data_IF_343155281052
#
_entry.id   IF_343155281052
#
_cell.length_a   1.000
_cell.length_b   1.000
_cell.length_c   1.000
_cell.angle_alpha   90.00
_cell.angle_beta   90.00
_cell.angle_gamma   90.00
#
_symmetry.space_group_name_H-M   'P 1'
#
loop_
_entity.id
_entity.type
_entity.pdbx_description
1 polymer ?
#
# COMPACT_ATOMS: atom_id res chain seq x y z
N UNK A 1 41.87 59.85 2.89
CA UNK A 1 40.73 60.01 3.82
C UNK A 1 39.87 60.07 3.16
N UNK A 2 38.49 59.07 3.15
CA UNK A 2 37.28 58.88 2.29
C UNK A 2 36.58 60.08 2.10
N UNK A 3 36.15 60.50 1.02
CA UNK A 3 35.75 62.17 0.71
C UNK A 3 34.29 61.70 1.58
N UNK A 4 33.80 61.66 2.28
CA UNK A 4 32.94 61.39 3.53
C UNK A 4 33.37 62.29 4.66
N UNK A 5 34.32 62.07 4.99
CA UNK A 5 35.24 62.57 6.15
C UNK A 5 35.39 63.84 5.68
N UNK A 6 35.30 64.46 4.53
CA UNK A 6 35.84 65.76 4.23
C UNK A 6 34.57 66.84 4.03
N UNK A 7 33.19 65.70 3.67
CA UNK A 7 31.80 66.02 3.13
C UNK A 7 31.39 66.76 4.77
N UNK A 8 31.93 65.80 6.01
CA UNK A 8 30.96 66.26 6.88
C UNK A 8 32.10 67.26 7.35
N UNK A 9 33.62 67.38 7.29
CA UNK A 9 34.28 68.50 7.71
C UNK A 9 33.92 70.15 7.39
N UNK A 10 33.34 69.82 5.93
CA UNK A 10 32.30 71.33 5.68
C UNK A 10 31.42 71.49 5.54
N UNK A 11 30.24 70.26 5.95
CA UNK A 11 28.96 70.00 6.55
C UNK A 11 29.25 71.51 8.08
N UNK A 12 29.93 70.59 9.11
CA UNK A 12 30.30 71.27 10.31
C UNK A 12 30.46 72.82 10.16
N UNK A 13 31.53 72.82 9.44
CA UNK A 13 32.39 74.46 8.99
C UNK A 13 31.13 75.00 8.86
N UNK A 14 30.21 74.92 7.86
CA UNK A 14 29.06 75.33 6.92
C UNK A 14 27.80 75.87 7.99
N UNK A 15 27.50 74.76 9.27
CA UNK A 15 26.73 74.80 10.10
C UNK A 15 27.26 75.78 11.56
N UNK A 16 28.48 75.64 11.94
CA UNK A 16 29.34 76.74 12.82
C UNK A 16 29.37 78.28 12.26
N UNK A 17 29.07 77.86 10.97
CA UNK A 17 29.07 79.50 10.60
C UNK A 17 27.58 80.04 10.70
N UNK A 18 27.06 79.40 10.47
CA UNK A 18 25.54 80.08 9.93
C UNK A 18 25.26 80.20 11.79
N UNK A 19 25.15 79.19 12.78
CA UNK A 19 25.02 79.59 14.09
C UNK A 19 25.68 80.45 14.60
N UNK A 20 27.18 81.14 14.69
CA UNK A 20 27.71 81.92 14.71
C UNK A 20 27.03 83.08 14.65
N UNK A 21 26.75 83.10 12.94
CA UNK A 21 25.81 84.16 12.53
C UNK A 21 24.44 84.65 12.91
N UNK A 22 23.90 83.57 13.52
CA UNK A 22 22.71 83.31 14.31
C UNK A 22 23.21 84.40 15.83
N UNK A 23 24.00 83.73 16.60
CA UNK A 23 24.85 84.40 17.71
C UNK A 23 24.28 86.00 17.78
N UNK A 24 25.83 86.35 16.81
CA UNK A 24 26.11 87.84 16.66
C UNK A 24 24.73 88.50 16.43
N UNK A 25 23.49 88.00 15.46
CA UNK A 25 22.56 88.60 14.77
C UNK A 25 21.78 88.86 15.96
N UNK A 26 21.57 87.82 17.17
CA UNK A 26 20.61 88.20 18.23
C UNK A 26 21.13 88.11 18.93
N UNK A 27 22.12 89.01 19.55
CA UNK A 27 23.05 88.69 20.54
C UNK A 27 22.16 89.25 21.79
N UNK A 28 21.50 90.28 21.54
CA UNK A 28 20.78 91.01 22.64
C UNK A 28 19.57 90.33 23.14
N UNK A 29 19.15 89.58 22.51
CA UNK A 29 17.85 88.09 23.12
C UNK A 29 18.30 87.55 24.02
N UNK A 30 19.47 86.69 23.21
CA UNK A 30 20.15 85.80 23.85
C UNK A 30 20.56 85.76 25.33
N UNK A 31 20.76 87.06 25.65
CA UNK A 31 21.23 87.62 27.10
C UNK A 31 20.46 87.83 27.95
N UNK A 32 19.50 87.95 27.57
CA UNK A 32 17.88 88.13 28.61
C UNK A 32 17.77 86.84 29.62
N UNK A 33 17.60 87.42 30.71
CA UNK A 33 17.46 86.72 32.02
C UNK A 33 15.97 86.23 31.63
N UNK A 34 15.73 84.81 32.00
CA UNK A 34 13.72 84.28 31.69
C UNK A 34 14.45 83.62 33.29
N UNK A 35 13.38 84.02 33.76
CA UNK A 35 13.02 82.96 35.07
C UNK A 35 12.19 81.55 34.86
N UNK A 36 13.26 80.88 35.35
CA UNK A 36 13.03 78.97 35.04
C UNK A 36 13.65 78.48 36.59
N UNK A 37 11.82 77.90 36.81
CA UNK A 37 12.24 77.40 38.37
C UNK A 37 12.31 78.59 39.32
N UNK A 38 12.61 79.55 39.54
CA UNK A 38 12.14 80.66 40.33
C UNK A 38 13.67 80.99 40.24
N UNK A 39 14.83 80.48 39.42
CA UNK A 39 16.02 81.63 39.17
C UNK A 39 15.87 82.39 38.27
N UNK A 40 16.82 83.42 38.19
CA UNK A 40 17.22 84.21 36.89
C UNK A 40 18.46 83.81 35.83
N UNK A 41 18.31 82.76 34.85
CA UNK A 41 18.85 82.57 33.71
C UNK A 41 19.17 82.84 32.72
N UNK A 42 20.32 83.14 31.85
CA UNK A 42 20.39 83.99 30.32
C UNK A 42 19.45 82.54 29.75
N UNK A 43 19.10 83.54 28.55
CA UNK A 43 18.21 82.56 27.59
C UNK A 43 19.56 81.40 26.96
N UNK A 44 20.22 82.37 26.86
CA UNK A 44 21.01 81.49 25.65
C UNK A 44 21.69 80.05 26.20
N UNK A 45 21.56 79.99 28.30
CA UNK A 45 22.05 78.84 28.47
C UNK A 45 21.13 77.77 28.87
N UNK A 46 19.78 78.50 28.64
CA UNK A 46 18.76 77.38 28.81
C UNK A 46 18.60 76.93 27.53
N UNK A 47 18.75 77.26 26.28
CA UNK A 47 18.73 76.61 24.72
C UNK A 47 20.00 75.63 24.91
N UNK A 48 21.35 76.27 25.07
CA UNK A 48 22.66 75.32 25.57
C UNK A 48 22.26 73.91 26.62
N UNK A 49 21.38 73.67 27.16
CA UNK A 49 20.97 72.83 28.25
C UNK A 49 20.16 71.95 27.70
N UNK A 50 19.24 72.61 26.87
CA UNK A 50 18.25 71.92 26.25
C UNK A 50 18.78 70.74 25.39
N UNK A 51 19.13 71.75 24.36
CA UNK A 51 20.19 70.64 23.23
C UNK A 51 21.14 69.80 24.09
N UNK A 52 22.21 70.24 24.91
CA UNK A 52 22.76 69.03 25.52
C UNK A 52 21.96 68.18 26.11
N UNK A 53 20.64 68.58 27.08
CA UNK A 53 19.80 67.02 27.04
C UNK A 53 19.39 66.26 26.26
N UNK A 54 18.73 66.89 24.86
CA UNK A 54 18.53 66.29 23.82
C UNK A 54 19.75 65.64 23.08
N UNK A 55 20.86 65.92 23.33
CA UNK A 55 22.14 65.34 22.62
C UNK A 55 22.30 63.91 23.49
N UNK A 56 22.63 64.27 25.07
CA UNK A 56 22.91 63.02 25.81
C UNK A 56 21.51 62.28 25.59
N UNK A 57 20.68 62.34 25.40
CA UNK A 57 19.33 61.35 25.39
C UNK A 57 19.04 60.88 24.09
N UNK A 58 19.59 61.39 23.23
CA UNK A 58 20.01 60.80 21.59
C UNK A 58 20.94 59.66 21.79
N UNK A 59 22.42 60.14 22.01
CA UNK A 59 23.77 59.09 22.54
C UNK A 59 23.18 58.23 23.43
N UNK A 60 22.77 58.21 24.47
CA UNK A 60 21.84 57.02 25.26
C UNK A 60 21.32 55.91 24.53
N UNK A 61 19.81 56.89 23.86
CA UNK A 61 18.92 55.70 23.27
C UNK A 61 20.12 55.02 21.89
N UNK A 62 20.72 55.88 21.05
CA UNK A 62 21.43 55.24 20.48
C UNK A 62 22.36 54.11 20.95
N UNK A 63 23.09 54.33 21.76
CA UNK A 63 24.18 53.71 22.46
C UNK A 63 23.22 52.21 22.96
N UNK A 64 22.48 51.97 23.79
CA UNK A 64 21.03 51.73 24.90
C UNK A 64 21.08 50.37 23.18
N UNK A 65 20.57 50.77 21.90
CA UNK A 65 20.50 50.42 20.83
C UNK A 65 21.14 49.27 20.39
N UNK A 66 22.37 49.79 20.28
CA UNK A 66 23.67 49.60 19.61
C UNK A 66 23.84 48.12 20.97
N UNK A 67 23.74 48.11 21.64
CA UNK A 67 23.91 47.31 23.13
C UNK A 67 23.08 45.85 22.80
N UNK A 68 21.47 46.73 22.64
CA UNK A 68 20.47 45.84 22.17
C UNK A 68 20.91 44.90 21.29
N UNK A 69 21.47 45.72 19.88
CA UNK A 69 21.76 45.20 18.39
C UNK A 69 23.03 43.90 18.91
N UNK A 70 24.22 44.05 19.31
CA UNK A 70 24.77 43.41 19.78
C UNK A 70 24.54 41.98 20.49
N UNK A 71 23.59 42.07 21.68
CA UNK A 71 23.17 41.23 22.51
C UNK A 71 22.16 40.13 21.83
N UNK A 72 21.43 40.64 20.75
CA UNK A 72 20.68 39.89 19.79
C UNK A 72 21.69 39.22 18.77
N UNK A 73 22.83 39.73 18.39
CA UNK A 73 23.66 39.03 17.34
C UNK A 73 24.39 38.40 18.11
N UNK A 74 24.53 38.40 19.07
CA UNK A 74 25.42 37.36 20.21
C UNK A 74 24.36 36.29 20.36
N UNK A 75 23.20 36.41 20.75
CA UNK A 75 22.38 35.38 20.48
C UNK A 75 22.07 34.27 19.44
N UNK A 76 21.80 35.25 18.27
CA UNK A 76 21.41 35.08 17.03
C UNK A 76 22.54 34.18 16.67
N UNK A 77 24.23 34.32 16.84
CA UNK A 77 24.75 33.59 16.53
C UNK A 77 25.20 32.05 17.29
N UNK A 78 25.27 32.57 18.41
CA UNK A 78 24.52 31.27 19.40
C UNK A 78 23.61 30.44 18.55
N UNK A 79 22.41 31.39 18.72
CA UNK A 79 21.51 29.99 18.17
C UNK A 79 21.93 29.02 16.52
N UNK A 80 22.71 30.08 15.56
CA UNK A 80 22.42 29.36 14.34
C UNK A 80 24.09 28.56 14.84
N UNK A 81 25.11 28.19 15.93
CA UNK A 81 25.90 27.47 16.05
C UNK A 81 25.20 26.03 16.66
N UNK A 82 24.30 26.39 17.22
CA UNK A 82 23.69 25.23 17.89
C UNK A 82 23.25 24.37 16.98
N UNK A 83 21.98 24.53 15.88
CA UNK A 83 21.58 24.37 14.84
C UNK A 83 21.85 23.54 14.04
N UNK A 84 23.38 23.82 13.66
CA UNK A 84 24.70 23.87 13.49
C UNK A 84 25.14 21.77 14.10
N UNK A 85 25.37 22.42 15.21
CA UNK A 85 25.75 21.49 16.15
C UNK A 85 24.81 20.25 16.16
N UNK A 86 23.45 20.59 16.10
CA UNK A 86 22.30 19.87 16.23
C UNK A 86 22.37 18.95 15.05
N UNK A 87 22.39 19.14 13.64
CA UNK A 87 22.14 19.15 12.46
C UNK A 87 23.49 18.02 11.58
N UNK A 88 24.64 18.29 12.58
CA UNK A 88 25.94 17.34 12.36
C UNK A 88 25.48 15.98 13.28
N UNK A 89 25.26 16.40 14.58
CA UNK A 89 24.95 14.90 15.22
C UNK A 89 23.43 14.01 14.97
N UNK A 90 22.79 15.07 14.39
CA UNK A 90 21.30 14.12 13.24
C UNK A 90 21.92 13.20 12.76
N UNK A 91 22.74 13.84 11.62
CA UNK A 91 23.59 13.24 10.52
C UNK A 91 24.54 11.99 11.50
N UNK A 92 25.64 12.37 12.52
CA UNK A 92 25.65 10.88 12.67
C UNK A 92 24.74 9.42 13.69
N UNK A 93 23.59 10.33 14.43
CA UNK A 93 22.24 9.37 14.47
C UNK A 93 21.99 8.51 13.23
N UNK A 94 21.79 9.42 12.40
CA UNK A 94 21.05 8.80 11.45
C UNK A 94 22.34 7.76 10.51
N UNK A 95 23.87 7.74 10.80
CA UNK A 95 24.72 6.88 10.22
C UNK A 95 25.48 5.80 11.19
N UNK A 96 24.97 6.07 12.26
CA UNK A 96 24.33 5.10 13.45
C UNK A 96 23.58 3.60 13.22
N UNK A 97 22.67 4.31 12.72
CA UNK A 97 21.27 3.51 12.14
C UNK A 97 21.74 2.91 10.82
N UNK A 98 22.28 3.55 10.46
CA UNK A 98 22.64 2.58 8.57
C UNK A 98 23.49 1.83 9.35
N UNK A 99 24.75 1.72 10.19
CA UNK A 99 25.61 0.58 10.71
C UNK A 99 24.74 0.01 11.69
N UNK A 100 23.66 -0.09 11.28
CA UNK A 100 23.47 -1.57 12.14
C UNK A 100 22.98 -1.40 14.18
N UNK A 101 23.49 0.17 14.46
CA UNK A 101 23.94 0.34 16.05
C UNK A 101 23.15 1.32 16.38
N UNK A 102 21.52 0.82 16.61
CA UNK A 102 20.33 1.77 17.42
C UNK A 102 20.60 1.90 18.58
N UNK A 103 21.33 1.40 19.29
CA UNK A 103 21.04 2.09 21.12
C UNK A 103 22.46 2.78 21.05
N UNK A 104 23.42 3.06 20.16
CA UNK A 104 24.47 4.09 20.35
C UNK A 104 23.53 5.50 20.15
N UNK A 105 22.99 5.52 18.36
CA UNK A 105 22.14 6.49 17.62
C UNK A 105 20.80 6.56 18.61
N UNK A 106 20.08 5.95 19.62
CA UNK A 106 19.52 6.00 20.82
C UNK A 106 20.04 7.51 21.83
N UNK A 107 21.26 6.90 22.19
CA UNK A 107 21.56 8.07 23.25
C UNK A 107 22.28 9.26 22.59
N UNK A 108 22.49 9.49 21.02
CA UNK A 108 22.88 10.46 20.47
C UNK A 108 21.82 11.28 19.85
N UNK A 109 20.36 10.97 20.09
CA UNK A 109 19.02 11.68 20.12
C UNK A 109 18.83 11.91 21.40
N UNK A 110 18.66 11.30 22.39
CA UNK A 110 18.29 11.41 23.50
C UNK A 110 19.25 12.74 24.12
N UNK A 111 20.54 13.23 23.73
CA UNK A 111 21.53 14.31 24.28
C UNK A 111 21.41 15.74 23.47
N UNK A 112 20.44 15.42 21.61
CA UNK A 112 20.16 16.17 21.40
C UNK A 112 18.55 16.88 21.73
N UNK A 113 17.98 15.70 22.29
CA UNK A 113 16.42 16.19 22.80
C UNK A 113 16.59 16.58 24.28
N UNK A 114 17.86 16.91 24.54
CA UNK A 114 18.15 17.54 25.98
C UNK A 114 18.27 18.89 25.93
N UNK A 115 19.06 19.28 24.80
CA UNK A 115 19.06 20.58 23.97
C UNK A 115 17.69 21.07 23.87
N UNK A 116 17.18 20.33 22.52
CA UNK A 116 15.89 21.01 22.10
C UNK A 116 15.14 19.63 22.65
N UNK A 117 14.42 19.86 23.21
CA UNK A 117 12.84 19.21 23.25
C UNK A 117 12.11 18.82 22.56
N UNK A 118 12.00 20.19 21.73
CA UNK A 118 10.75 20.03 20.86
C UNK A 118 11.25 19.74 18.70
N UNK A 119 12.86 18.95 18.95
CA UNK A 119 13.37 18.93 17.72
C UNK A 119 12.49 17.56 17.00
N UNK A 120 11.54 18.01 16.16
CA UNK A 120 10.71 17.24 15.56
C UNK A 120 11.37 15.63 14.92
N UNK A 121 12.54 16.00 14.33
CA UNK A 121 13.38 15.07 13.35
C UNK A 121 13.87 13.87 14.12
N UNK A 122 14.33 14.25 15.53
CA UNK A 122 15.44 13.60 16.67
C UNK A 122 13.63 12.73 17.19
N UNK A 123 12.42 13.29 17.49
CA UNK A 123 11.79 12.80 18.14
C UNK A 123 11.19 11.55 17.05
N UNK A 124 10.86 11.69 15.88
CA UNK A 124 10.55 10.73 14.66
C UNK A 124 11.72 9.52 14.38
N UNK A 125 13.07 9.96 14.49
CA UNK A 125 13.97 8.15 14.45
C UNK A 125 13.93 8.13 15.70
N UNK A 126 13.79 9.09 16.99
CA UNK A 126 13.96 8.07 18.05
C UNK A 126 12.42 7.18 17.92
N UNK A 127 11.54 6.96 18.00
CA UNK A 127 10.39 6.39 17.70
C UNK A 127 10.56 5.35 16.78
N UNK A 128 11.03 5.58 15.72
CA UNK A 128 11.38 4.45 14.81
C UNK A 128 12.18 3.69 15.17
N UNK A 129 13.23 4.09 15.86
CA UNK A 129 14.61 3.02 16.18
C UNK A 129 13.78 2.14 17.74
N UNK A 130 12.87 2.89 18.18
CA UNK A 130 12.23 2.11 19.56
C UNK A 130 11.47 0.85 18.91
N UNK A 131 10.19 1.45 17.83
CA UNK A 131 9.89 0.36 16.86
C UNK A 131 10.45 -0.52 16.13
N UNK A 132 12.09 -0.68 16.16
CA UNK A 132 12.68 -1.83 15.14
C UNK A 132 13.71 -2.54 16.80
N UNK A 133 14.08 -1.79 17.75
CA UNK A 133 14.57 -2.11 19.00
C UNK A 133 13.30 -3.11 19.96
N UNK A 134 12.49 -3.51 18.98
CA UNK A 134 11.52 -4.12 20.48
C UNK A 134 10.60 -3.29 21.78
N UNK A 135 10.69 -1.90 21.69
CA UNK A 135 10.17 -0.82 22.34
C UNK A 135 8.95 -0.27 22.10
N UNK A 136 7.88 -1.11 21.61
CA UNK A 136 6.90 -0.18 20.91
C UNK A 136 6.22 0.31 21.86
N UNK A 137 5.94 0.47 23.11
CA UNK A 137 5.22 1.06 24.30
C UNK A 137 5.87 2.09 24.26
N UNK A 138 6.69 2.58 23.89
CA UNK A 138 7.72 3.82 24.02
C UNK A 138 7.23 4.27 23.09
N UNK A 139 7.67 3.82 21.80
CA UNK A 139 7.42 4.53 20.59
C UNK A 139 5.76 4.84 20.60
N UNK A 140 4.68 4.23 20.93
CA UNK A 140 3.40 5.13 21.41
C UNK A 140 3.34 6.01 22.18
N UNK A 141 3.89 6.01 23.20
CA UNK A 141 4.10 7.45 23.68
C UNK A 141 4.81 8.54 23.57
N UNK A 142 6.03 8.16 22.82
CA UNK A 142 6.28 8.96 22.28
C UNK A 142 5.84 10.16 20.74
N UNK A 143 5.48 9.05 20.12
CA UNK A 143 4.37 9.43 18.75
C UNK A 143 3.08 10.34 19.08
N UNK A 144 2.79 9.65 20.48
CA UNK A 144 1.12 10.37 21.11
C UNK A 144 1.53 11.75 21.06
N UNK A 145 2.47 11.93 21.99
CA UNK A 145 3.24 13.50 22.56
C UNK A 145 3.47 14.14 21.49
N UNK A 146 4.35 13.26 20.16
CA UNK A 146 4.71 14.32 19.19
C UNK A 146 3.36 14.88 17.89
N UNK A 147 2.01 13.88 18.24
CA UNK A 147 0.91 14.03 17.51
C UNK A 147 0.06 15.27 18.19
N UNK A 148 0.49 15.56 19.58
CA UNK A 148 -0.51 16.34 20.78
C UNK A 148 0.19 17.90 19.97
N UNK A 149 1.41 18.04 20.48
CA UNK A 149 2.81 19.03 19.82
C UNK A 149 2.26 19.62 18.19
N UNK A 150 2.41 18.47 17.69
CA UNK A 150 2.13 19.04 15.96
C UNK A 150 1.02 17.82 15.52
N UNK A 151 -0.12 18.96 15.47
CA UNK A 151 -1.21 17.87 14.72
C UNK A 151 -1.52 17.94 13.67
N UNK A 152 -0.36 18.94 12.82
CA UNK A 152 -0.46 19.08 10.97
C UNK A 152 0.15 17.73 10.44
N UNK A 153 1.18 17.27 11.59
CA UNK A 153 2.54 16.45 11.27
C UNK A 153 2.27 14.64 10.80
N UNK A 154 1.45 14.72 8.94
CA UNK A 154 0.92 13.70 8.61
C UNK A 154 1.56 12.08 9.50
N UNK A 155 2.76 12.26 8.74
CA UNK A 155 4.18 11.35 9.17
C UNK A 155 3.99 11.13 10.59
N UNK A 156 3.77 11.97 11.85
CA UNK A 156 4.05 10.98 12.87
C UNK A 156 2.49 10.65 13.10
N UNK A 157 1.40 11.10 12.60
CA UNK A 157 0.64 9.93 13.18
C UNK A 157 0.09 8.85 12.46
N UNK A 158 0.83 8.51 11.32
CA UNK A 158 1.22 7.09 10.36
C UNK A 158 1.82 6.76 11.36
N UNK A 159 2.99 6.86 11.69
CA UNK A 159 4.32 6.40 12.53
C UNK A 159 3.30 6.16 14.39
N UNK A 160 2.67 6.28 14.69
CA UNK A 160 1.68 6.36 15.65
C UNK A 160 0.55 4.74 15.51
N UNK A 161 0.49 5.05 14.01
CA UNK A 161 -0.43 3.86 13.65
C UNK A 161 0.43 2.71 13.99
N UNK A 162 1.29 2.50 13.01
CA UNK A 162 2.53 1.69 13.03
C UNK A 162 3.02 0.83 13.88
N UNK A 163 3.33 2.22 15.47
CA UNK A 163 3.45 1.89 16.81
C UNK A 163 2.50 1.05 17.36
N UNK A 164 0.77 1.84 16.90
CA UNK A 164 -0.27 0.53 17.39
C UNK A 164 0.02 -0.78 16.66
N UNK A 165 0.47 -0.82 16.03
CA UNK A 165 0.43 -2.35 15.10
C UNK A 165 1.21 -3.40 16.13
N UNK A 166 2.76 -2.40 15.87
CA UNK A 166 3.61 -2.95 16.56
C UNK A 166 3.47 -3.50 18.29
N UNK A 167 2.41 -2.84 18.98
CA UNK A 167 1.84 -3.49 20.15
C UNK A 167 0.84 -4.74 20.10
N UNK A 168 0.37 -4.68 18.82
CA UNK A 168 -0.55 -5.82 18.37
C UNK A 168 -1.90 -5.28 18.52
N UNK A 169 -2.22 -3.64 18.62
CA UNK A 169 -3.71 -3.51 18.53
C UNK A 169 -4.14 -2.79 17.49
N UNK A 170 -4.03 -3.43 16.35
CA UNK A 170 -5.03 -3.11 15.00
C UNK A 170 -6.05 -2.26 15.09
N UNK A 171 -7.15 -2.08 16.14
CA UNK A 171 -8.31 -1.05 15.80
C UNK A 171 -7.42 0.26 16.46
N UNK A 172 -6.71 0.39 17.29
CA UNK A 172 -6.63 1.61 17.58
C UNK A 172 -5.32 2.26 16.20
N UNK A 173 -4.58 1.65 15.68
CA UNK A 173 -4.36 1.68 14.54
C UNK A 173 -5.07 2.13 13.63
N UNK A 174 -6.23 1.82 13.30
CA UNK A 174 -7.26 1.96 12.32
C UNK A 174 -7.42 3.41 12.45
N UNK A 175 -8.31 3.17 14.22
CA UNK A 175 -8.95 4.75 14.19
C UNK A 175 -7.51 5.87 13.78
N UNK A 176 -6.51 5.40 14.25
CA UNK A 176 -6.02 6.81 13.84
C UNK A 176 -5.59 7.19 12.52
N UNK A 177 -5.33 5.93 11.78
CA UNK A 177 -5.90 5.81 10.15
C UNK A 177 -6.93 6.55 9.83
N UNK A 178 -7.81 6.05 10.28
CA UNK A 178 -8.96 6.93 10.04
C UNK A 178 -9.04 8.35 10.42
N UNK A 179 -8.47 8.80 11.31
CA UNK A 179 -8.89 10.28 11.91
C UNK A 179 -7.56 10.97 10.63
N UNK A 180 -6.39 10.42 10.65
CA UNK A 180 -5.39 10.67 9.82
C UNK A 180 -6.05 11.19 8.02
N UNK A 181 -6.44 10.36 7.70
CA UNK A 181 -7.15 10.02 6.53
C UNK A 181 -8.48 11.13 6.00
N UNK A 182 -8.98 11.29 6.94
CA UNK A 182 -10.11 12.60 7.07
C UNK A 182 -9.51 14.02 7.27
N UNK A 183 -8.64 13.96 7.85
CA UNK A 183 -7.41 15.42 8.20
C UNK A 183 -7.15 15.09 6.89
N UNK A 184 -6.42 14.36 6.76
CA UNK A 184 -5.70 14.83 5.31
C UNK A 184 -5.69 13.96 4.21
N UNK A 185 -7.09 14.19 3.07
CA UNK A 185 -7.42 13.19 2.45
C UNK A 185 -6.61 13.09 1.56
N UNK A 186 -5.68 14.09 0.79
CA UNK A 186 -5.08 14.31 -0.34
C UNK A 186 -3.28 13.94 -0.36
N UNK A 187 -2.55 13.53 1.23
CA UNK A 187 -1.95 13.75 1.73
C UNK A 187 -1.71 12.19 2.39
N UNK A 188 -2.80 11.49 2.36
CA UNK A 188 -2.45 10.56 3.43
C UNK A 188 -2.20 9.38 2.72
N UNK A 189 -1.81 8.77 1.50
CA UNK A 189 -1.95 7.99 0.62
C UNK A 189 -1.76 6.44 1.62
N UNK A 190 -0.36 6.66 2.26
CA UNK A 190 0.19 5.83 3.25
C UNK A 190 -1.05 5.06 3.94
N UNK A 191 -1.68 6.03 4.81
CA UNK A 191 -2.39 6.24 5.70
C UNK A 191 -4.01 5.16 5.06
N UNK A 192 -4.20 5.33 3.83
CA UNK A 192 -5.29 4.78 2.87
C UNK A 192 -4.71 3.47 2.62
N UNK A 193 -4.21 3.03 2.13
CA UNK A 193 -3.04 1.78 2.01
C UNK A 193 -3.35 0.86 2.85
N UNK A 194 -3.08 1.46 4.41
CA UNK A 194 -2.67 0.34 5.25
C UNK A 194 -3.97 0.24 6.06
N UNK A 195 -5.32 1.49 5.99
CA UNK A 195 -6.79 1.54 6.33
C UNK A 195 -7.39 0.12 5.72
N UNK A 196 -7.09 0.14 4.70
CA UNK A 196 -7.27 -0.88 3.87
C UNK A 196 -7.36 -2.36 4.07
N UNK A 197 -6.00 -2.27 4.41
CA UNK A 197 -5.03 -3.51 4.53
C UNK A 197 -5.58 -4.19 5.89
N UNK A 198 -5.66 -3.08 7.05
CA UNK A 198 -6.27 -3.66 7.70
C UNK A 198 -7.74 -4.42 8.17
N UNK A 199 -8.61 -3.62 6.98
CA UNK A 199 -9.86 -3.56 6.92
C UNK A 199 -10.09 -4.92 5.98
N UNK A 200 -9.06 -5.32 5.20
CA UNK A 200 -9.05 -6.82 4.69
C UNK A 200 -8.89 -7.90 5.57
N UNK A 201 -7.79 -7.94 6.25
CA UNK A 201 -7.23 -8.64 7.13
C UNK A 201 -8.33 -8.84 8.24
N UNK A 202 -9.35 -7.36 8.80
CA UNK A 202 -10.42 -8.21 9.61
C UNK A 202 -11.56 -8.41 9.20
N UNK A 203 -11.33 -8.60 7.95
CA UNK A 203 -12.71 -9.48 6.53
C UNK A 203 -13.95 -8.08 6.92
N UNK A 204 -13.36 -6.64 7.51
CA UNK A 204 -14.31 -5.79 7.18
C UNK A 204 -14.26 -5.03 5.65
N UNK A 205 -15.08 -6.19 5.05
CA UNK A 205 -15.01 -5.78 3.58
C UNK A 205 -15.45 -4.46 3.06
N UNK A 206 -16.80 -4.15 3.46
CA UNK A 206 -17.68 -2.83 3.18
C UNK A 206 -16.46 -1.21 3.83
N UNK A 207 -15.73 -1.05 5.14
CA UNK A 207 -14.92 -0.45 5.24
C UNK A 207 -13.70 -0.77 4.31
N UNK A 208 -13.06 -1.62 4.01
CA UNK A 208 -12.05 -2.13 3.06
C UNK A 208 -12.23 -1.75 1.58
N UNK A 209 -13.76 -2.11 0.75
CA UNK A 209 -14.27 -0.93 -0.10
C UNK A 209 -14.16 0.09 -0.01
N UNK A 210 -14.90 0.92 0.96
CA UNK A 210 -14.82 2.83 1.07
C UNK A 210 -13.49 2.77 1.29
N UNK A 211 -12.66 2.47 1.95
CA UNK A 211 -11.43 3.07 1.87
C UNK A 211 -10.33 2.95 0.37
N UNK A 212 -10.87 1.77 -0.25
CA UNK A 212 -10.69 1.69 -1.42
C UNK A 212 -10.58 2.56 -2.66
N UNK A 213 -12.06 3.06 -2.23
CA UNK A 213 -13.14 4.25 -3.48
C UNK A 213 -12.58 5.57 -2.60
N UNK A 214 -11.98 6.03 -1.74
CA UNK A 214 -11.71 7.10 -1.19
C UNK A 214 -10.06 7.08 -1.73
N UNK A 215 -9.24 5.53 -1.99
CA UNK A 215 -7.74 6.02 -2.24
C UNK A 215 -8.19 6.47 -3.41
N UNK A 216 -8.30 5.69 -4.67
CA UNK A 216 -8.98 6.09 -6.14
C UNK A 216 -8.97 7.55 -6.43
N UNK A 217 -10.03 8.02 -5.15
CA UNK A 217 -10.57 9.32 -5.74
C UNK A 217 -9.45 10.31 -5.18
N UNK A 218 -9.25 9.98 -4.12
CA UNK A 218 -7.86 10.91 -3.88
C UNK A 218 -5.91 10.66 -5.00
N UNK A 219 -6.24 9.38 -5.12
CA UNK A 219 -4.93 9.41 -5.92
C UNK A 219 -4.72 8.49 -7.16
N UNK A 220 -5.35 8.99 -7.87
CA UNK A 220 -5.78 8.23 -9.03
C UNK A 220 -4.54 8.12 -10.04
N UNK A 221 -2.97 9.15 -9.69
CA UNK A 221 -2.18 8.80 -10.44
C UNK A 221 -1.23 8.22 -9.72
N UNK A 222 -1.49 7.75 -8.58
CA UNK A 222 -0.35 7.05 -7.52
C UNK A 222 -0.10 5.55 -7.58
N UNK A 223 -1.65 5.02 -8.08
CA UNK A 223 -2.14 3.37 -8.38
C UNK A 223 -1.34 2.93 -9.26
N UNK A 224 -1.03 1.73 -8.98
CA UNK A 224 -0.82 0.88 -9.55
C UNK A 224 -2.28 0.19 -10.58
N UNK A 225 -1.83 -0.37 -11.78
CA UNK A 225 -3.22 -0.79 -12.06
C UNK A 225 -3.57 -2.05 -11.65
N UNK A 226 -2.83 -3.27 -11.08
CA UNK A 226 -3.18 -3.97 -9.90
C UNK A 226 -3.58 -3.18 -8.83
N UNK A 227 -3.34 -2.50 -7.98
CA UNK A 227 -4.04 -1.73 -6.95
C UNK A 227 -5.45 -1.33 -7.43
N UNK A 228 -5.60 -1.01 -8.45
CA UNK A 228 -6.98 -0.35 -9.08
C UNK A 228 -8.02 -1.10 -9.29
N UNK A 229 -7.59 -2.56 -9.86
CA UNK A 229 -8.08 -3.57 -10.56
C UNK A 229 -8.82 -4.45 -9.02
N UNK A 230 -7.90 -4.40 -7.75
CA UNK A 230 -8.83 -4.98 -6.30
C UNK A 230 -9.52 -3.87 -6.04
N UNK A 231 -10.25 -3.15 -6.79
CA UNK A 231 -11.68 -2.66 -6.67
C UNK A 231 -13.00 -3.65 -6.45
N UNK A 232 -12.88 -3.77 -7.77
CA UNK A 232 -13.66 -5.13 -8.04
C UNK A 232 -13.57 -5.89 -6.93
N UNK A 233 -12.42 -7.02 -6.55
CA UNK A 233 -11.58 -7.71 -5.80
C UNK A 233 -12.83 -7.80 -4.27
N UNK A 234 -12.32 -6.74 -3.91
CA UNK A 234 -13.37 -5.79 -2.74
C UNK A 234 -14.99 -5.95 -2.81
N UNK A 235 -15.59 -5.14 -3.83
CA UNK A 235 -16.32 -4.97 -4.22
C UNK A 235 -17.22 -6.78 -3.97
N UNK A 236 -16.72 -7.35 -4.74
CA UNK A 236 -16.80 -8.78 -4.99
C UNK A 236 -17.09 -9.39 -3.88
N UNK A 237 -16.05 -9.07 -2.83
CA UNK A 237 -16.03 -9.78 -0.97
C UNK A 237 -17.09 -9.33 -0.42
N UNK A 238 -17.80 -7.61 -0.50
CA UNK A 238 -19.15 -7.28 -0.36
C UNK A 238 -20.02 -8.20 -0.45
N UNK A 239 -20.12 -8.43 -1.61
CA UNK A 239 -21.34 -9.63 -2.55
C UNK A 239 -21.04 -10.83 -1.74
N UNK A 240 -19.77 -11.14 -1.58
CA UNK A 240 -20.28 -12.63 -0.54
C UNK A 240 -20.35 -12.61 1.19
N UNK A 241 -19.95 -11.51 1.71
CA UNK A 241 -20.14 -11.42 2.93
C UNK A 241 -21.58 -10.89 3.30
N UNK A 242 -22.21 -10.85 2.31
CA UNK A 242 -24.17 -10.64 2.02
C UNK A 242 -24.78 -11.85 1.55
N UNK A 243 -23.96 -12.78 0.70
CA UNK A 243 -24.82 -14.31 0.63
C UNK A 243 -24.47 -14.86 1.91
N UNK A 244 -23.29 -14.74 2.95
CA UNK A 244 -23.21 -15.67 4.11
C UNK A 244 -23.83 -15.43 4.66
N UNK A 245 -24.52 -14.12 4.89
CA UNK A 245 -25.44 -13.78 5.42
C UNK A 245 -27.51 -14.04 5.11
N UNK A 246 -26.90 -14.72 3.90
CA UNK A 246 -28.41 -14.99 3.07
C UNK A 246 -29.19 -13.85 2.60
N UNK A 247 -28.38 -12.84 2.30
CA UNK A 247 -29.00 -11.56 1.49
C UNK A 247 -28.59 -11.59 0.50
N UNK A 248 -28.90 -12.63 -0.63
CA UNK A 248 -29.12 -12.54 -2.34
C UNK A 248 -29.67 -11.47 -3.08
N UNK A 249 -30.62 -10.89 -2.17
CA UNK A 249 -30.93 -9.81 -3.57
C UNK A 249 -29.89 -8.55 -3.25
N UNK A 250 -29.74 -8.32 -2.24
CA UNK A 250 -28.15 -7.35 -1.85
C UNK A 250 -26.95 -7.96 -2.56
N UNK A 251 -26.87 -9.41 -2.35
CA UNK A 251 -25.27 -9.54 -2.70
C UNK A 251 -25.69 -9.89 -4.37
N UNK A 252 -26.74 -10.04 -5.30
CA UNK A 252 -27.14 -9.54 -6.78
C UNK A 252 -26.35 -8.57 -7.16
N UNK A 253 -27.34 -7.19 -6.44
CA UNK A 253 -27.05 -5.79 -6.69
C UNK A 253 -25.47 -5.49 -6.43
N UNK A 254 -25.05 -5.87 -6.03
CA UNK A 254 -23.55 -6.24 -6.10
C UNK A 254 -22.68 -6.76 -7.07
N UNK A 255 -22.57 -7.96 -7.17
CA UNK A 255 -22.45 -8.43 -8.61
C UNK A 255 -22.52 -7.73 -9.44
N UNK A 256 -23.88 -7.50 -9.76
CA UNK A 256 -23.98 -6.43 -10.98
C UNK A 256 -22.95 -5.60 -11.18
N UNK A 257 -22.71 -4.62 -10.29
CA UNK A 257 -21.82 -3.77 -10.23
C UNK A 257 -20.30 -4.15 -10.59
N UNK A 258 -20.16 -5.11 -10.14
CA UNK A 258 -18.71 -5.76 -10.49
C UNK A 258 -19.23 -6.17 -11.60
N UNK A 259 -19.95 -6.63 -12.24
CA UNK A 259 -19.94 -7.16 -14.00
C UNK A 259 -19.61 -6.04 -14.68
N UNK A 260 -20.69 -4.48 -14.30
CA UNK A 260 -20.96 -2.88 -15.11
C UNK A 260 -19.32 -2.42 -14.56
N UNK A 261 -19.08 -2.84 -13.93
CA UNK A 261 -17.48 -1.57 -13.68
C UNK A 261 -16.35 -2.40 -14.18
N UNK A 262 -16.39 -4.19 -14.79
CA UNK A 262 -15.14 -5.09 -14.91
C UNK A 262 -15.64 -6.30 -15.49
N UNK A 263 -16.22 -6.06 -16.91
CA UNK A 263 -16.82 -7.05 -17.31
C UNK A 263 -16.10 -8.38 -17.70
N UNK A 264 -14.80 -8.65 -17.36
CA UNK A 264 -14.40 -10.11 -17.82
C UNK A 264 -14.31 -10.73 -16.33
N UNK A 265 -14.93 -9.93 -15.10
CA UNK A 265 -14.75 -10.94 -13.66
C UNK A 265 -15.50 -11.51 -13.37
N UNK A 266 -14.77 -12.82 -13.74
CA UNK A 266 -15.63 -13.94 -14.25
C UNK A 266 -16.36 -15.08 -12.53
N UNK A 267 -15.73 -14.54 -11.62
CA UNK A 267 -16.29 -14.74 -10.15
C UNK A 267 -17.51 -13.93 -9.84
N UNK A 268 -17.73 -12.87 -10.07
CA UNK A 268 -19.00 -12.00 -10.49
C UNK A 268 -20.16 -12.75 -11.07
N UNK A 269 -20.08 -12.98 -12.10
CA UNK A 269 -20.98 -13.75 -13.45
C UNK A 269 -21.57 -14.89 -12.07
N UNK A 270 -20.72 -16.10 -11.96
CA UNK A 270 -20.37 -17.23 -10.86
C UNK A 270 -21.70 -16.85 -9.86
N UNK A 271 -21.33 -16.12 -9.05
CA UNK A 271 -21.97 -15.89 -7.98
C UNK A 271 -23.37 -14.84 -8.09
N UNK A 272 -23.67 -14.11 -8.88
CA UNK A 272 -24.96 -13.64 -9.69
C UNK A 272 -25.35 -14.75 -9.53
N UNK A 273 -25.32 -15.46 -10.86
CA UNK A 273 -26.17 -16.61 -11.32
C UNK A 273 -26.24 -17.52 -10.26
N UNK A 274 -25.46 -17.91 -9.38
CA UNK A 274 -25.85 -18.58 -8.19
C UNK A 274 -26.94 -18.19 -7.20
N UNK A 275 -26.71 -16.60 -7.26
CA UNK A 275 -27.90 -16.20 -6.04
C UNK A 275 -29.51 -15.73 -6.50
N UNK A 276 -29.34 -15.79 -8.46
CA UNK A 276 -30.52 -15.92 -9.02
C UNK A 276 -31.03 -16.99 -8.56
N UNK A 277 -30.10 -18.19 -8.89
CA UNK A 277 -30.99 -19.92 -8.82
C UNK A 277 -31.60 -19.76 -7.39
N UNK A 278 -30.71 -19.84 -6.50
CA UNK A 278 -31.32 -19.55 -4.79
C UNK A 278 -32.28 -18.31 -4.83
N UNK A 279 -32.53 -17.76 -5.42
CA UNK A 279 -33.95 -16.80 -5.16
C UNK A 279 -35.20 -17.48 -6.02
N UNK A 280 -35.24 -18.37 -6.59
CA UNK A 280 -36.09 -19.60 -7.63
C UNK A 280 -35.96 -18.68 -9.04
N UNK A 281 -35.58 -18.27 -9.01
CA UNK A 281 -35.02 -17.33 -10.89
C UNK A 281 -34.18 -18.00 -11.57
N UNK A 282 -34.10 -19.16 -11.27
CA UNK A 282 -33.56 -20.13 -12.37
C UNK A 282 -33.12 -19.98 -13.94
N UNK A 283 -34.26 -19.54 -14.38
CA UNK A 283 -34.07 -19.10 -16.01
C UNK A 283 -33.04 -17.99 -16.38
N UNK A 284 -33.25 -17.02 -15.31
CA UNK A 284 -32.35 -15.55 -15.27
C UNK A 284 -31.14 -15.98 -14.57
N UNK A 285 -30.90 -16.90 -13.79
CA UNK A 285 -29.54 -17.09 -13.27
C UNK A 285 -28.62 -18.47 -14.41
N UNK A 286 -28.74 -19.06 -14.98
CA UNK A 286 -28.75 -19.67 -16.08
C UNK A 286 -28.53 -18.30 -17.65
N UNK A 287 -29.28 -17.92 -17.99
CA UNK A 287 -28.49 -16.65 -18.87
C UNK A 287 -27.56 -15.73 -18.13
N UNK A 288 -27.30 -15.67 -17.13
CA UNK A 288 -26.29 -14.79 -16.35
C UNK A 288 -25.33 -15.82 -16.76
N UNK A 289 -25.06 -17.22 -16.40
CA UNK A 289 -24.11 -17.75 -16.50
C UNK A 289 -23.71 -17.90 -17.98
N UNK A 290 -24.29 -17.93 -19.16
CA UNK A 290 -24.21 -18.04 -20.24
C UNK A 290 -23.44 -16.89 -20.52
N UNK A 291 -24.09 -15.94 -20.42
CA UNK A 291 -23.69 -14.21 -20.84
C UNK A 291 -22.16 -14.56 -20.15
N UNK A 292 -21.75 -14.53 -19.27
CA UNK A 292 -20.16 -14.81 -18.37
C UNK A 292 -19.47 -15.37 -19.66
N UNK A 293 -19.96 -16.70 -19.80
CA UNK A 293 -19.40 -17.47 -21.01
C UNK A 293 -19.07 -16.87 -22.10
N UNK A 294 -19.88 -16.48 -23.16
CA UNK A 294 -20.24 -15.79 -23.98
C UNK A 294 -18.67 -14.52 -24.04
N UNK A 295 -18.98 -13.85 -22.73
CA UNK A 295 -18.00 -12.72 -22.77
C UNK A 295 -16.16 -13.32 -22.52
N UNK A 296 -16.71 -14.07 -21.88
CA UNK A 296 -14.72 -14.49 -20.72
C UNK A 296 -14.43 -16.12 -22.10
N UNK A 297 -15.37 -16.74 -22.44
CA UNK A 297 -15.02 -18.14 -22.69
C UNK A 297 -14.35 -19.15 -21.43
N UNK A 298 -14.68 -18.99 -20.90
CA UNK A 298 -13.91 -19.39 -19.29
C UNK A 298 -14.83 -20.84 -19.26
N UNK A 299 -14.36 -21.92 -19.25
CA UNK A 299 -15.24 -23.10 -19.25
C UNK A 299 -16.12 -23.09 -17.84
N UNK A 300 -15.76 -22.94 -16.56
CA UNK A 300 -16.15 -22.76 -14.85
C UNK A 300 -17.69 -22.55 -15.25
N UNK A 301 -18.00 -21.84 -15.75
CA UNK A 301 -19.34 -21.36 -16.30
C UNK A 301 -19.98 -22.77 -17.05
N UNK A 302 -19.77 -23.51 -17.68
CA UNK A 302 -20.67 -24.74 -18.27
C UNK A 302 -20.16 -25.50 -17.45
N UNK A 303 -19.31 -26.03 -16.65
CA UNK A 303 -19.03 -26.71 -15.53
C UNK A 303 -20.41 -26.71 -14.38
N UNK A 304 -20.10 -25.28 -13.76
CA UNK A 304 -21.51 -25.04 -12.51
C UNK A 304 -23.07 -25.09 -13.57
N UNK A 305 -23.07 -25.05 -14.85
CA UNK A 305 -24.33 -25.14 -15.33
C UNK A 305 -24.81 -26.89 -15.35
N UNK A 306 -23.78 -27.47 -15.66
CA UNK A 306 -23.69 -29.28 -15.87
C UNK A 306 -24.01 -29.72 -14.73
N UNK A 307 -23.15 -29.11 -12.73
CA UNK A 307 -23.40 -29.77 -12.01
C UNK A 307 -25.31 -29.48 -11.51
N UNK A 308 -25.29 -28.16 -12.09
CA UNK A 308 -26.56 -27.93 -11.65
C UNK A 308 -27.93 -28.34 -12.16
N UNK A 309 -27.87 -29.10 -13.35
CA UNK A 309 -28.87 -29.50 -13.79
C UNK A 309 -28.31 -31.16 -13.07
N UNK A 310 -27.56 -31.97 -13.06
CA UNK A 310 -27.15 -33.50 -12.46
C UNK A 310 -27.70 -33.30 -11.33
N UNK A 311 -27.60 -32.02 -10.54
CA UNK A 311 -27.66 -31.98 -9.33
C UNK A 311 -29.24 -31.65 -9.18
N UNK A 312 -29.87 -31.59 -9.90
CA UNK A 312 -31.28 -31.56 -10.06
C UNK A 312 -31.87 -32.48 -10.55
N UNK A 313 -31.19 -33.14 -11.14
CA UNK A 313 -31.87 -34.91 -11.85
C UNK A 313 -32.65 -34.53 -13.31
N UNK A 314 -32.10 -33.56 -13.84
CA UNK A 314 -32.52 -32.73 -15.14
C UNK A 314 -31.02 -32.80 -16.38
N UNK A 315 -30.55 -34.00 -16.71
CA UNK A 315 -29.24 -33.87 -17.34
C UNK A 315 -29.71 -33.59 -18.44
N UNK A 316 -31.04 -33.98 -19.07
CA UNK A 316 -31.02 -34.04 -20.36
C UNK A 316 -31.28 -32.52 -21.19
N UNK A 317 -32.21 -31.26 -19.96
CA UNK A 317 -32.17 -29.88 -20.32
C UNK A 317 -30.60 -29.19 -20.37
N UNK A 318 -30.39 -29.48 -19.63
CA UNK A 318 -28.22 -29.24 -19.41
C UNK A 318 -27.69 -29.75 -20.89
N UNK A 319 -27.99 -30.92 -21.26
CA UNK A 319 -27.48 -31.62 -22.85
C UNK A 319 -27.82 -30.85 -23.87
N UNK A 320 -29.36 -30.60 -23.93
CA UNK A 320 -29.80 -29.36 -24.97
C UNK A 320 -29.54 -28.18 -24.25
N UNK A 321 -29.23 -27.80 -23.55
CA UNK A 321 -28.12 -26.44 -23.46
C UNK A 321 -27.06 -26.11 -23.60
N UNK A 322 -26.28 -27.55 -24.08
CA UNK A 322 -24.93 -27.44 -24.09
C UNK A 322 -24.30 -27.77 -25.60
N UNK A 323 -25.24 -28.68 -26.28
CA UNK A 323 -25.76 -28.69 -27.94
C UNK A 323 -25.70 -27.14 -28.06
N UNK A 324 -26.92 -26.53 -27.54
CA UNK A 324 -27.05 -25.26 -28.50
C UNK A 324 -25.62 -24.49 -28.25
N UNK A 325 -25.10 -24.12 -27.30
CA UNK A 325 -23.72 -23.61 -27.10
C UNK A 325 -22.79 -23.83 -27.77
N UNK A 326 -22.66 -25.04 -27.80
CA UNK A 326 -21.44 -25.50 -28.77
C UNK A 326 -21.95 -24.99 -30.20
N UNK A 327 -23.01 -25.06 -30.13
CA UNK A 327 -23.58 -24.66 -31.89
C UNK A 327 -23.41 -23.14 -32.42
N UNK A 328 -23.53 -22.02 -31.14
CA UNK A 328 -23.39 -20.83 -31.40
C UNK A 328 -22.61 -20.23 -31.39
N UNK A 329 -21.99 -20.31 -30.03
CA UNK A 329 -20.64 -19.19 -29.53
C UNK A 329 -19.35 -19.49 -29.99
N UNK A 330 -18.62 -18.06 -30.44
CA UNK A 330 -17.68 -18.26 -30.38
C UNK A 330 -16.72 -19.41 -30.05
N UNK A 331 -16.95 -19.63 -28.79
CA UNK A 331 -15.52 -20.36 -27.74
C UNK A 331 -16.78 -21.82 -28.10
N UNK A 332 -16.85 -22.36 -29.35
CA UNK A 332 -16.99 -23.43 -29.67
C UNK A 332 -16.42 -24.35 -29.19
N UNK A 333 -15.04 -24.87 -29.20
CA UNK A 333 -14.26 -26.05 -29.15
C UNK A 333 -14.34 -26.51 -27.23
N UNK A 334 -14.34 -25.13 -26.31
CA UNK A 334 -14.59 -25.61 -25.17
C UNK A 334 -15.65 -25.73 -24.58
N UNK A 335 -17.04 -25.13 -25.42
CA UNK A 335 -18.31 -26.01 -25.26
C UNK A 335 -18.97 -26.85 -25.83
N UNK A 336 -17.83 -27.42 -26.40
CA UNK A 336 -17.65 -29.13 -26.98
C UNK A 336 -17.11 -29.84 -25.95
N UNK A 337 -15.98 -29.80 -25.44
CA UNK A 337 -15.17 -30.20 -24.68
C UNK A 337 -16.39 -30.57 -23.30
N UNK A 338 -17.09 -29.71 -22.52
CA UNK A 338 -18.06 -29.56 -21.82
C UNK A 338 -19.72 -30.42 -21.97
N UNK A 339 -19.93 -30.69 -23.57
CA UNK A 339 -20.64 -31.24 -24.14
C UNK A 339 -20.60 -32.83 -24.65
N UNK A 340 -18.87 -33.13 -25.09
CA UNK A 340 -18.28 -34.14 -24.71
C UNK A 340 -18.33 -34.91 -23.30
N UNK A 341 -17.91 -34.12 -22.32
CA UNK A 341 -18.11 -34.67 -20.89
C UNK A 341 -19.50 -35.00 -20.62
N UNK A 342 -20.51 -34.29 -20.60
CA UNK A 342 -22.20 -34.48 -20.14
C UNK A 342 -22.52 -35.83 -21.38
N UNK A 343 -21.95 -35.92 -22.45
CA UNK A 343 -22.57 -37.04 -23.38
C UNK A 343 -22.28 -38.53 -22.91
N UNK A 344 -20.59 -38.06 -22.20
CA UNK A 344 -19.86 -39.57 -21.92
C UNK A 344 -20.92 -39.83 -20.42
N UNK A 345 -20.57 -38.94 -19.24
CA UNK A 345 -21.83 -39.35 -18.24
C UNK A 345 -23.13 -39.85 -18.47
N UNK A 346 -24.00 -39.39 -19.37
CA UNK A 346 -24.64 -40.08 -19.71
C UNK A 346 -24.75 -41.78 -20.73
N UNK A 347 -23.81 -42.19 -20.97
CA UNK A 347 -23.81 -43.20 -22.03
C UNK A 347 -24.14 -43.31 -23.26
N UNK A 348 -23.72 -42.09 -23.87
CA UNK A 348 -23.59 -41.53 -25.32
C UNK A 348 -22.40 -41.30 -25.85
N UNK A 349 -22.14 -42.75 -25.45
CA UNK A 349 -20.56 -43.23 -25.56
C UNK A 349 -20.08 -42.54 -27.09
N UNK A 350 -20.55 -43.09 -28.38
CA UNK A 350 -20.56 -42.40 -30.05
C UNK A 350 -20.19 -40.95 -30.28
N UNK A 351 -21.38 -40.27 -29.54
CA UNK A 351 -21.04 -38.67 -29.89
C UNK A 351 -20.57 -38.09 -29.45
N UNK A 352 -20.12 -38.74 -28.16
CA UNK A 352 -18.89 -37.91 -27.30
C UNK A 352 -17.47 -38.12 -28.02
N UNK A 353 -17.21 -39.28 -28.10
CA UNK A 353 -16.16 -39.76 -28.75
C UNK A 353 -15.61 -39.24 -29.83
N UNK A 354 -16.57 -38.65 -30.91
CA UNK A 354 -16.55 -38.21 -32.70
C UNK A 354 -16.20 -36.81 -31.55
N UNK A 355 -17.24 -35.78 -30.64
CA UNK A 355 -16.84 -34.42 -30.29
C UNK A 355 -15.04 -34.68 -29.38
N UNK A 356 -14.45 -35.31 -28.76
CA UNK A 356 -13.75 -35.44 -28.44
C UNK A 356 -12.68 -35.46 -29.40
N UNK A 357 -12.83 -36.60 -30.35
CA UNK A 357 -11.76 -36.20 -31.80
C UNK A 357 -11.72 -34.67 -32.58
N UNK A 358 -12.86 -33.99 -32.94
CA UNK A 358 -12.87 -32.94 -33.32
C UNK A 358 -12.50 -32.08 -31.89
N UNK A 359 -12.59 -31.79 -30.78
CA UNK A 359 -12.06 -31.14 -30.00
C UNK A 359 -10.10 -31.21 -29.88
N UNK A 360 -10.11 -32.67 -29.82
CA UNK A 360 -8.28 -32.96 -30.19
C UNK A 360 -7.68 -32.17 -31.09
N UNK A 361 -8.35 -32.26 -32.07
CA UNK A 361 -7.70 -31.15 -33.30
C UNK A 361 -7.60 -29.79 -33.67
N UNK A 362 -7.87 -29.12 -32.57
CA UNK A 362 -8.38 -27.77 -32.42
C UNK A 362 -7.63 -27.44 -31.04
N UNK A 363 -6.82 -28.31 -29.90
CA UNK A 363 -6.05 -28.08 -28.86
C UNK A 363 -4.91 -28.20 -29.09
N UNK A 364 -4.05 -27.76 -28.60
CA UNK A 364 -2.66 -27.87 -28.34
C UNK A 364 -2.02 -28.96 -27.33
N UNK A 365 -2.66 -28.76 -26.52
CA UNK A 365 -2.23 -29.59 -24.96
C UNK A 365 -3.90 -30.07 -24.19
N UNK A 366 -4.22 -31.32 -24.07
CA UNK A 366 -5.08 -31.22 -23.41
C UNK A 366 -4.91 -32.51 -22.60
N UNK A 367 -4.30 -33.19 -21.56
CA UNK A 367 -4.58 -34.56 -20.69
C UNK A 367 -5.77 -35.09 -21.51
N UNK A 368 -6.35 -34.25 -20.14
CA UNK A 368 -8.10 -34.50 -20.06
C UNK A 368 -8.78 -35.45 -21.02
N UNK A 369 -9.09 -34.79 -22.34
CA UNK A 369 -9.02 -35.56 -23.79
C UNK A 369 -8.18 -36.76 -23.49
N UNK A 370 -7.12 -37.14 -23.78
CA UNK A 370 -6.66 -39.21 -23.42
C UNK A 370 -7.56 -39.30 -22.80
N UNK A 371 -8.10 -39.07 -21.46
CA UNK A 371 -8.16 -39.90 -20.28
C UNK A 371 -9.81 -39.96 -20.21
N UNK A 372 -10.87 -39.32 -21.32
CA UNK A 372 -12.58 -39.35 -21.62
C UNK A 372 -12.26 -40.39 -22.74
N UNK A 373 -11.20 -40.14 -24.10
CA UNK A 373 -11.21 -40.96 -24.87
C UNK A 373 -10.88 -42.21 -24.49
N UNK A 374 -9.91 -42.75 -23.74
CA UNK A 374 -9.59 -43.81 -23.15
C UNK A 374 -10.70 -44.38 -22.26
N UNK A 375 -11.73 -43.71 -21.57
CA UNK A 375 -12.50 -44.50 -20.60
C UNK A 375 -13.57 -44.80 -21.47
N UNK A 376 -13.79 -43.62 -22.94
CA UNK A 376 -14.67 -44.01 -23.75
C UNK A 376 -14.78 -45.32 -24.51
N UNK A 377 -13.55 -45.38 -25.26
CA UNK A 377 -12.99 -46.77 -25.40
C UNK A 377 -13.67 -47.99 -24.62
N UNK A 378 -12.34 -47.68 -23.32
CA UNK A 378 -12.98 -49.24 -22.29
C UNK A 378 -14.19 -49.26 -21.96
N UNK A 379 -15.23 -48.04 -22.04
CA UNK A 379 -16.13 -48.65 -21.97
C UNK A 379 -17.23 -49.30 -23.29
N UNK A 380 -16.59 -49.04 -24.77
CA UNK A 380 -16.86 -50.18 -25.94
C UNK A 380 -15.99 -51.18 -25.80
N UNK A 381 -14.85 -51.52 -24.92
CA UNK A 381 -14.78 -53.30 -25.11
C UNK A 381 -13.31 -52.38 -26.05
N UNK A 382 -13.15 -51.76 -26.67
CA UNK A 382 -11.88 -51.71 -27.67
C UNK A 382 -10.49 -51.90 -26.95
N UNK A 383 -9.96 -52.28 -26.25
CA UNK A 383 -9.33 -52.45 -24.99
C UNK A 383 -8.02 -51.59 -25.58
N UNK A 384 -7.38 -51.99 -26.65
CA UNK A 384 -6.01 -51.42 -27.60
C UNK A 384 -6.19 -50.05 -28.38
N UNK A 385 -7.56 -49.46 -28.33
CA UNK A 385 -7.95 -48.27 -28.11
C UNK A 385 -7.37 -47.49 -27.39
N UNK A 386 -7.97 -47.88 -26.05
CA UNK A 386 -7.98 -47.53 -25.02
C UNK A 386 -6.60 -47.12 -24.48
N UNK A 387 -5.87 -48.08 -24.38
CA UNK A 387 -4.77 -48.72 -23.93
C UNK A 387 -3.78 -47.77 -24.52
N UNK A 388 -3.91 -47.70 -26.11
CA UNK A 388 -3.13 -46.49 -26.65
C UNK A 388 -3.21 -44.82 -26.52
N UNK A 389 -4.70 -44.86 -25.92
CA UNK A 389 -4.91 -43.29 -25.74
C UNK A 389 -4.30 -42.79 -24.21
N UNK A 390 -4.42 -44.52 -23.41
CA UNK A 390 -4.06 -44.17 -21.72
C UNK A 390 -2.22 -43.43 -22.21
N UNK A 391 -1.37 -44.51 -22.62
CA UNK A 391 -0.06 -44.61 -23.15
C UNK A 391 -0.17 -42.45 -23.66
N UNK A 392 -0.92 -42.20 -24.78
CA UNK A 392 -0.76 -41.15 -24.78
C UNK A 392 -0.44 -39.76 -23.53
N UNK A 393 -1.85 -39.95 -22.84
CA UNK A 393 -1.70 -39.71 -21.69
C UNK A 393 -0.78 -39.75 -20.70
N UNK A 394 -0.16 -40.78 -20.35
CA UNK A 394 1.08 -41.20 -19.68
C UNK A 394 2.32 -40.21 -20.16
N UNK A 395 2.44 -39.98 -21.77
CA UNK A 395 3.13 -39.37 -22.22
C UNK A 395 3.45 -38.18 -21.90
N UNK A 396 2.11 -37.41 -22.00
CA UNK A 396 1.77 -35.95 -21.67
C UNK A 396 1.75 -35.85 -20.43
N UNK A 397 1.72 -36.25 -19.61
CA UNK A 397 1.91 -35.86 -17.62
C UNK A 397 3.54 -36.52 -17.41
N UNK A 398 4.31 -36.95 -18.67
CA UNK A 398 5.63 -37.37 -18.48
C UNK A 398 5.85 -37.49 -16.89
N UNK A 399 4.98 -38.68 -16.38
CA UNK A 399 4.53 -40.24 -15.22
C UNK A 399 5.79 -40.94 -15.81
N UNK A 400 6.57 -41.06 -17.07
CA UNK A 400 7.57 -42.32 -16.95
C UNK A 400 8.53 -41.54 -16.93
N UNK A 401 9.28 -40.59 -16.69
CA UNK A 401 10.14 -39.41 -16.52
C UNK A 401 10.68 -39.83 -14.93
N UNK A 402 11.80 -40.04 -14.43
CA UNK A 402 12.19 -40.23 -13.47
C UNK A 402 12.77 -38.54 -13.04
N UNK A 403 12.09 -38.24 -11.58
CA UNK A 403 12.79 -36.57 -11.36
C UNK A 403 14.11 -36.66 -10.34
N UNK A 404 14.47 -35.86 -10.53
CA UNK A 404 15.45 -35.39 -9.85
C UNK A 404 15.23 -34.03 -8.67
N UNK A 405 15.61 -33.91 -7.50
CA UNK A 405 15.17 -32.85 -7.09
C UNK A 405 16.67 -32.23 -6.04
N UNK A 406 17.40 -30.84 -6.20
CA UNK A 406 18.35 -30.11 -5.50
C UNK A 406 18.45 -30.32 -4.07
N UNK A 407 19.22 -30.74 -3.58
CA UNK A 407 18.86 -31.30 -2.21
C UNK A 407 19.27 -29.75 -1.32
N UNK A 408 19.50 -28.43 -1.72
CA UNK A 408 20.14 -27.26 -1.39
C UNK A 408 19.11 -26.34 -1.67
N UNK A 409 18.13 -26.49 -2.95
CA UNK A 409 17.18 -25.33 -2.95
C UNK A 409 15.96 -25.93 -3.54
N UNK A 410 15.99 -27.05 -4.19
CA UNK A 410 14.75 -28.03 -3.85
C UNK A 410 14.05 -28.05 -5.46
N UNK A 411 15.23 -27.22 -6.69
CA UNK A 411 14.81 -27.20 -7.89
C UNK A 411 14.73 -28.53 -8.67
N UNK A 412 13.68 -28.69 -9.18
CA UNK A 412 13.43 -30.28 -10.10
C UNK A 412 13.68 -30.15 -11.02
N UNK A 413 13.83 -31.47 -11.66
CA UNK A 413 14.34 -31.81 -13.33
C UNK A 413 14.29 -33.22 -13.82
N UNK A 414 14.31 -33.58 -14.80
CA UNK A 414 13.73 -34.61 -15.32
C UNK A 414 14.93 -35.51 -15.38
N UNK A 415 15.97 -35.10 -15.76
CA UNK A 415 17.28 -35.72 -15.72
C UNK A 415 18.51 -35.23 -14.64
N UNK A 416 19.16 -36.74 -14.20
CA UNK A 416 20.27 -36.24 -13.27
C UNK A 416 21.20 -35.21 -13.96
N UNK A 417 21.30 -34.13 -12.87
CA UNK A 417 22.55 -32.83 -13.66
C UNK A 417 23.46 -33.04 -12.52
N UNK A 418 25.06 -32.92 -12.79
CA UNK A 418 26.07 -33.17 -12.02
C UNK A 418 25.99 -31.51 -11.56
N UNK A 419 25.74 -30.21 -11.84
CA UNK A 419 25.68 -29.10 -11.04
C UNK A 419 24.11 -28.50 -11.21
N UNK A 420 23.24 -28.38 -10.22
CA UNK A 420 22.35 -27.80 -10.40
C UNK A 420 22.19 -26.58 -11.15
N UNK A 421 21.14 -26.63 -12.01
CA UNK A 421 21.56 -25.23 -13.19
C UNK A 421 20.49 -23.78 -12.70
N UNK A 422 19.87 -24.14 -11.61
CA UNK A 422 19.43 -23.43 -10.24
C UNK A 422 19.97 -22.22 -9.52
N UNK A 423 21.12 -23.45 -8.59
CA UNK A 423 21.60 -22.53 -7.52
C UNK A 423 23.15 -22.94 -7.74
N UNK A 424 23.85 -23.63 -9.09
CA UNK A 424 25.16 -23.78 -9.39
C UNK A 424 25.40 -24.93 -8.56
N UNK A 425 25.02 -25.16 -7.50
CA UNK A 425 25.82 -26.37 -6.48
C UNK A 425 25.60 -27.85 -7.19
N UNK A 426 26.96 -28.47 -6.84
CA UNK A 426 27.52 -29.34 -7.61
C UNK A 426 27.11 -30.67 -7.02
N UNK A 427 26.62 -31.81 -7.03
CA UNK A 427 26.16 -32.95 -6.23
C UNK A 427 25.04 -33.15 -5.71
N UNK A 428 24.32 -32.33 -5.96
CA UNK A 428 23.06 -31.31 -4.98
C UNK A 428 22.01 -32.40 -5.51
N UNK A 429 21.45 -32.80 -6.71
CA UNK A 429 21.10 -33.43 -7.66
C UNK A 429 20.66 -35.36 -6.80
N UNK A 430 19.48 -35.88 -6.06
CA UNK A 430 18.92 -36.45 -5.93
C UNK A 430 17.59 -37.32 -6.36
N UNK A 431 18.02 -38.32 -6.91
CA UNK A 431 16.49 -38.74 -7.30
C UNK A 431 15.10 -38.92 -6.64
N UNK A 432 14.13 -38.23 -6.59
CA UNK A 432 13.23 -37.89 -5.70
C UNK A 432 11.74 -38.97 -5.66
N UNK A 433 13.12 -39.96 -4.89
CA UNK A 433 12.14 -41.25 -4.24
C UNK A 433 13.40 -41.40 -3.32
N UNK A 434 13.08 -41.20 -1.91
CA UNK A 434 14.32 -41.48 -0.99
C UNK A 434 13.21 -42.63 0.17
N UNK A 435 14.16 -43.57 0.13
CA UNK A 435 13.74 -44.99 0.84
C UNK A 435 13.41 -44.06 2.47
N UNK A 436 14.29 -42.86 2.84
CA UNK A 436 13.86 -42.71 4.10
C UNK A 436 12.76 -41.69 4.26
N UNK A 437 11.86 -41.78 3.15
CA UNK A 437 10.34 -41.12 3.28
C UNK A 437 9.63 -42.09 2.94
N UNK A 438 10.05 -43.05 2.73
CA UNK A 438 9.30 -44.65 3.61
C UNK A 438 8.68 -44.87 4.43
N UNK A 439 7.55 -44.46 5.08
CA UNK A 439 6.95 -44.75 6.32
C UNK A 439 7.30 -46.30 7.52
N UNK A 440 8.11 -46.29 8.53
CA UNK A 440 9.04 -46.95 9.48
C UNK A 440 7.86 -47.88 9.65
N UNK A 441 7.29 -48.67 9.08
CA UNK A 441 6.06 -49.45 9.51
C UNK A 441 5.42 -50.29 8.40
N UNK A 442 4.51 -51.43 9.06
CA UNK A 442 3.49 -51.73 7.58
C UNK A 442 2.66 -50.72 7.72
N UNK A 443 2.24 -51.01 6.45
CA UNK A 443 1.55 -49.40 5.44
C UNK A 443 -0.13 -50.30 5.83
N UNK A 444 -0.35 -49.46 7.08
CA UNK A 444 -1.18 -50.38 7.18
C UNK A 444 -2.59 -49.90 5.82
N UNK A 445 -3.05 -50.55 5.80
CA UNK A 445 -4.38 -50.62 4.64
C UNK A 445 -5.04 -49.94 5.18
N UNK A 446 -5.42 -48.39 4.87
CA UNK A 446 -6.53 -47.59 4.95
C UNK A 446 -7.24 -48.54 4.10
N UNK A 447 -8.35 -48.43 4.13
CA UNK A 447 -9.76 -49.33 3.84
C UNK A 447 -9.89 -47.96 2.93
N UNK A 448 -9.11 -47.41 1.85
CA UNK A 448 -9.81 -46.51 1.13
C UNK A 448 -10.47 -47.11 0.05
N UNK A 449 -11.57 -46.75 -0.01
CA UNK A 449 -12.93 -46.68 -0.66
C UNK A 449 -12.16 -45.16 -1.80
N UNK A 450 -11.56 -45.98 -3.43
CA UNK A 450 -10.86 -45.78 -4.23
C UNK A 450 -12.44 -44.95 -5.10
N UNK A 451 -13.75 -45.68 -4.57
CA UNK A 451 -14.44 -44.97 -5.07
C UNK A 451 -15.37 -43.53 -5.21
N UNK A 452 -14.64 -42.79 -4.15
CA UNK A 452 -15.16 -41.19 -4.06
C UNK A 452 -14.47 -40.41 -5.18
N UNK A 453 -13.08 -40.68 -5.61
CA UNK A 453 -13.04 -39.62 -6.52
C UNK A 453 -13.42 -39.82 -8.14
N UNK A 454 -14.05 -40.53 -8.21
CA UNK A 454 -14.61 -41.08 -9.52
C UNK A 454 -15.99 -40.32 -9.77
#
# INVERSE_FOLDING_TARGET
MRLVNVFFIVLLLLVLMVLGNLYLTNHDLLVKEVVVFGESIKLQSVILITFLLGFLLNVLYTGIMEVIRLVRGLNASADTRLVKRISERMQDARDLVAHGLPREAMGVLESILEQRREHIPARMLLGEILLKTGSPEEAVKLFQALCEDEPDLVEARYQLAEAFMSVRNPDASAAVLKKLAADHPKKSLRAWRRLRALHMEAQRWEEASEAHKKLLAHFPGELSQAEKAQGSALTYQVGMAKVEADQFKDAAQIFQQVIKDEPDFVPAYLSLGRCMILQDQEAQGLEILLEGFRKTGEGTFLQEMEDYFIQLGRPEDGLALLRRVAATSRHATTAKFFLGKMLYRLEILDEALDLFQEVRSQVVYSPILFFFMAKIHSRRARLDAALNEYRQLLRNLGVLKLRYECAVCGHRTQDYTDRCESCGSWNSGHFLFKESDLPEGPIRAESGSWIAML
#
